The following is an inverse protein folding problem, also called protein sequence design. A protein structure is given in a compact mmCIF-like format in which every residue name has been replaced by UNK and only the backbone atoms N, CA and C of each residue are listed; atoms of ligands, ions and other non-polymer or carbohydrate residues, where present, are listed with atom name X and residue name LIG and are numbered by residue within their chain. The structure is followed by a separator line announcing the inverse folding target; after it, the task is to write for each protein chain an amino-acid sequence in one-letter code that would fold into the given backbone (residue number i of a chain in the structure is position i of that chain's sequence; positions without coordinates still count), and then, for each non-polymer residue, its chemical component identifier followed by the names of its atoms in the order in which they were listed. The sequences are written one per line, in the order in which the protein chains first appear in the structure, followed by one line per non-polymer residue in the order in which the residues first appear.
data_IF_636970887516
#
_entry.id   IF_636970887516
#
_cell.length_a   1.000
_cell.length_b   1.000
_cell.length_c   1.000
_cell.angle_alpha   90.00
_cell.angle_beta   90.00
_cell.angle_gamma   90.00
#
_symmetry.space_group_name_H-M   'P 1'
#
loop_
_entity.id
_entity.type
_entity.pdbx_description
1 polymer ?
#
# COMPACT_ATOMS: atom_id res chain seq x y z
N UNK A 1 -3.50 15.22 24.40
CA UNK A 1 -3.56 13.46 24.66
C UNK A 1 -3.40 12.45 25.45
N UNK A 2 -3.75 12.74 26.90
CA UNK A 2 -3.51 11.26 27.53
C UNK A 2 -3.54 9.90 26.76
N UNK A 3 -2.65 9.05 26.55
CA UNK A 3 -2.52 8.05 26.22
C UNK A 3 -3.07 6.50 27.44
N UNK A 4 -4.45 6.51 27.26
CA UNK A 4 -5.27 5.96 28.63
C UNK A 4 -4.19 4.38 28.10
N UNK A 5 -3.90 4.04 29.10
CA UNK A 5 -2.74 2.09 29.46
C UNK A 5 -4.35 1.23 29.22
N UNK A 6 -4.00 1.19 28.10
CA UNK A 6 -4.66 -0.58 28.00
C UNK A 6 -4.42 -1.69 28.11
N UNK A 7 -4.59 -2.73 28.90
CA UNK A 7 -4.02 -3.82 30.00
C UNK A 7 -4.28 -4.55 28.73
N UNK A 8 -4.87 -4.58 27.96
CA UNK A 8 -5.03 -5.99 26.67
C UNK A 8 -3.85 -5.91 25.76
N UNK A 9 -3.28 -4.43 25.91
CA UNK A 9 -2.72 -3.99 24.69
C UNK A 9 -0.99 -5.02 24.52
N UNK A 10 -0.91 -5.81 23.50
CA UNK A 10 0.21 -6.67 23.29
C UNK A 10 1.46 -5.95 22.44
N UNK A 11 2.72 -6.24 22.59
CA UNK A 11 3.49 -5.88 21.83
C UNK A 11 3.44 -6.48 20.10
N UNK A 12 2.22 -7.46 20.47
CA UNK A 12 2.04 -8.11 18.99
C UNK A 12 0.81 -6.77 18.05
N UNK A 13 0.14 -6.10 18.83
CA UNK A 13 -0.29 -5.20 18.53
C UNK A 13 0.40 -3.55 17.47
N UNK A 14 1.56 -3.92 17.51
CA UNK A 14 2.47 -2.86 16.83
C UNK A 14 2.58 -3.62 15.50
N UNK A 15 2.77 -4.49 15.50
CA UNK A 15 2.35 -4.99 13.76
C UNK A 15 0.66 -4.72 13.08
N UNK A 16 0.04 -4.29 13.52
CA UNK A 16 -1.10 -3.77 12.72
C UNK A 16 -1.03 -2.64 11.97
N UNK A 17 -1.90 -2.94 10.55
CA UNK A 17 -1.88 -1.64 9.83
C UNK A 17 -2.47 -0.05 10.59
N UNK A 18 -1.54 0.80 10.33
CA UNK A 18 -1.89 1.80 10.62
C UNK A 18 -3.12 2.30 9.96
N UNK A 19 -4.14 3.17 10.20
CA UNK A 19 -5.48 3.50 9.90
C UNK A 19 -5.99 4.34 9.93
N UNK A 20 -6.56 5.49 8.91
CA UNK A 20 -7.02 6.93 8.95
C UNK A 20 -8.47 6.76 8.60
N UNK A 21 -9.23 6.53 9.25
CA UNK A 21 -10.86 6.24 9.20
C UNK A 21 -11.17 4.87 8.30
N UNK A 22 -11.10 5.04 7.09
CA UNK A 22 -11.44 3.72 6.07
C UNK A 22 -10.14 3.54 5.91
N UNK A 23 -9.11 4.45 5.71
CA UNK A 23 -7.94 4.35 4.15
C UNK A 23 -6.59 4.07 5.53
N UNK A 24 -6.22 2.92 4.64
CA UNK A 24 -5.05 2.67 5.57
C UNK A 24 -3.83 3.56 5.22
N UNK A 25 -2.83 4.05 5.96
CA UNK A 25 -2.26 5.00 5.80
C UNK A 25 -1.38 4.53 4.65
N UNK A 26 -0.47 3.67 4.41
CA UNK A 26 -0.06 3.57 3.37
C UNK A 26 -0.52 3.96 1.81
N UNK A 27 -1.98 4.10 1.90
CA UNK A 27 -2.85 4.69 0.99
C UNK A 27 -2.75 6.58 0.66
N UNK A 28 -1.91 6.95 1.95
CA UNK A 28 -2.55 8.10 2.20
C UNK A 28 -1.27 9.45 1.62
N UNK A 29 -0.16 9.04 1.20
CA UNK A 29 0.94 9.57 0.69
C UNK A 29 0.38 10.31 -0.66
N UNK A 30 -0.01 10.46 -1.55
CA UNK A 30 -0.65 11.01 -2.49
C UNK A 30 -1.44 12.20 -2.10
N UNK A 31 -2.16 11.71 -1.11
CA UNK A 31 -3.23 13.32 -0.34
C UNK A 31 -2.10 14.21 0.68
N UNK A 32 -1.20 13.89 0.91
CA UNK A 32 0.01 14.23 1.82
C UNK A 32 0.60 15.15 0.46
N UNK A 33 1.23 15.06 -0.49
CA UNK A 33 1.49 15.73 -1.77
C UNK A 33 0.23 16.58 -2.31
N UNK A 34 -0.67 16.10 -2.67
CA UNK A 34 -1.52 16.85 -3.14
C UNK A 34 -2.05 18.17 -1.92
N UNK A 35 -1.73 17.96 -0.90
CA UNK A 35 -2.09 19.38 0.71
C UNK A 35 -1.05 20.52 0.08
N UNK A 36 0.09 19.55 -0.21
CA UNK A 36 1.38 20.69 -0.29
C UNK A 36 1.54 21.25 -1.87
N UNK A 37 0.88 20.47 -2.91
CA UNK A 37 0.87 21.38 -3.90
C UNK A 37 -0.77 20.78 -4.36
N UNK A 38 -2.04 22.33 -4.14
CA UNK A 38 -3.09 21.86 -4.45
C UNK A 38 -3.28 22.16 -5.81
N UNK A 39 -3.39 21.68 -6.58
CA UNK A 39 -4.06 21.75 -7.56
C UNK A 39 -5.01 20.55 -8.85
N UNK A 40 -6.14 21.16 -9.40
CA UNK A 40 -6.98 19.99 -9.64
C UNK A 40 -6.38 18.98 -10.36
N UNK A 41 -5.18 19.06 -10.82
CA UNK A 41 -4.54 17.65 -11.43
C UNK A 41 -3.73 16.77 -10.53
N UNK A 42 -3.18 17.53 -9.66
CA UNK A 42 -2.55 16.81 -8.80
C UNK A 42 -3.89 16.60 -7.53
N UNK A 43 -4.39 17.06 -7.38
CA UNK A 43 -5.41 16.48 -6.51
C UNK A 43 -6.89 14.86 -6.75
N UNK A 44 -6.83 15.37 -8.63
CA UNK A 44 -7.57 14.15 -9.47
C UNK A 44 -6.08 13.07 -9.37
N UNK A 45 -4.76 13.44 -9.67
CA UNK A 45 -4.43 12.15 -9.29
C UNK A 45 -3.75 11.62 -8.09
N UNK A 46 -4.11 12.28 -7.05
CA UNK A 46 -3.50 11.63 -5.43
C UNK A 46 -5.02 11.18 -5.67
N UNK A 47 -6.03 11.32 -5.87
CA UNK A 47 -7.85 10.66 -5.61
C UNK A 47 -7.49 9.36 -6.48
N UNK A 48 -7.21 9.16 -7.65
CA UNK A 48 -6.92 8.61 -8.81
C UNK A 48 -5.95 6.97 -7.84
N UNK A 49 -4.42 7.74 -7.48
CA UNK A 49 -3.70 6.55 -6.89
C UNK A 49 -4.30 6.19 -5.43
N UNK A 50 -4.69 6.99 -5.10
CA UNK A 50 -5.40 6.30 -3.23
C UNK A 50 -6.22 5.23 -3.70
N UNK A 51 -7.12 5.24 -4.70
CA UNK A 51 -8.18 4.55 -4.91
C UNK A 51 -7.69 2.92 -5.37
N UNK A 52 -6.74 3.31 -6.31
CA UNK A 52 -5.41 2.52 -6.79
C UNK A 52 -5.46 1.49 -5.52
N UNK A 53 -4.31 2.23 -4.24
CA UNK A 53 -3.72 1.35 -3.40
C UNK A 53 -5.32 0.91 -2.58
N UNK A 54 -5.57 1.48 -2.13
CA UNK A 54 -7.27 1.22 -1.81
C UNK A 54 -7.98 -0.22 -1.74
N UNK A 55 -7.99 -0.33 -3.50
CA UNK A 55 -8.71 -1.49 -3.97
C UNK A 55 -7.94 -2.22 -3.82
N UNK A 56 -6.22 -2.43 -4.05
CA UNK A 56 -5.02 -3.05 -4.12
C UNK A 56 -5.26 -3.94 -2.65
N UNK A 57 -5.47 -2.91 -1.69
CA UNK A 57 -5.82 -3.40 -0.03
C UNK A 57 -6.70 -4.56 0.03
N UNK A 58 -7.80 -3.85 -0.58
CA UNK A 58 -9.14 -4.76 -0.47
C UNK A 58 -8.56 -6.53 -0.67
N UNK A 59 -8.04 -6.48 -1.85
CA UNK A 59 -7.92 -8.02 -2.48
C UNK A 59 -6.59 -8.44 -1.31
N UNK A 60 -6.02 -8.09 -0.65
CA UNK A 60 -4.60 -8.18 0.49
C UNK A 60 -3.58 -8.10 -0.50
N UNK A 61 -3.23 -7.47 -1.43
CA UNK A 61 -2.63 -6.63 -2.56
C UNK A 61 -1.26 -5.83 -1.32
N UNK A 62 -0.18 -5.98 -1.19
CA UNK A 62 0.57 -4.79 -0.83
C UNK A 62 1.19 -4.28 -2.29
N UNK A 63 1.84 -3.34 -2.86
CA UNK A 63 2.54 -2.45 -3.52
C UNK A 63 3.32 -3.38 -4.04
N UNK A 64 4.86 -3.65 -3.23
CA UNK A 64 5.78 -4.66 -3.92
C UNK A 64 5.06 -6.00 -4.55
N UNK A 65 4.05 -6.29 -3.66
CA UNK A 65 3.61 -8.31 -4.40
C UNK A 65 2.36 -7.54 -5.81
N UNK A 66 2.20 -6.86 -6.30
CA UNK A 66 0.93 -6.60 -7.02
C UNK A 66 1.97 -6.27 -8.36
N UNK A 67 3.25 -5.55 -7.78
CA UNK A 67 4.32 -4.95 -8.56
C UNK A 67 4.98 -6.56 -9.17
N UNK A 68 5.14 -7.35 -8.45
CA UNK A 68 5.66 -8.98 -8.48
C UNK A 68 4.66 -9.57 -9.71
N UNK A 69 3.29 -9.45 -8.89
CA UNK A 69 2.42 -10.15 -9.44
C UNK A 69 2.06 -9.72 -11.30
N UNK A 70 1.88 -8.32 -11.17
CA UNK A 70 2.23 -8.10 -12.50
C UNK A 70 3.09 -7.92 -12.96
N UNK A 71 4.59 -8.29 -13.14
CA UNK A 71 5.84 -8.06 -13.83
C UNK A 71 5.56 -9.73 -14.27
N UNK A 72 5.45 -10.57 -12.96
CA UNK A 72 5.32 -12.15 -13.21
C UNK A 72 4.05 -12.76 -14.42
N UNK A 73 2.95 -11.79 -14.49
CA UNK A 73 2.26 -11.66 -15.57
C UNK A 73 2.58 -11.56 -16.97
N UNK A 74 3.21 -10.25 -17.10
CA UNK A 74 3.35 -9.81 -18.09
C UNK A 74 4.73 -10.62 -18.85
N UNK A 75 5.82 -11.34 -18.04
CA UNK A 75 6.32 -12.05 -18.45
C UNK A 75 5.99 -13.93 -19.13
N UNK A 76 4.91 -13.63 -19.25
CA UNK A 76 3.81 -14.63 -19.45
C UNK A 76 4.33 -16.34 -18.63
N UNK A 77 4.25 -17.06 -19.25
CA UNK A 77 3.52 -18.73 -18.65
C UNK A 77 5.06 -19.58 -18.56
N UNK A 78 6.00 -18.89 -19.87
CA UNK A 78 7.50 -19.77 -20.19
C UNK A 78 7.91 -18.89 -18.76
N UNK A 79 8.71 -19.34 -17.83
CA UNK A 79 10.24 -18.58 -17.38
C UNK A 79 10.60 -19.81 -17.16
N UNK A 80 11.91 -18.74 -17.71
CA UNK A 80 13.58 -19.26 -18.09
C UNK A 80 14.33 -19.18 -16.48
N UNK A 81 14.96 -20.44 -16.48
CA UNK A 81 15.49 -20.70 -15.24
C UNK A 81 17.24 -20.94 -15.37
N UNK A 82 17.99 -20.21 -15.35
CA UNK A 82 19.35 -20.46 -15.50
C UNK A 82 19.69 -21.56 -13.96
N UNK A 83 20.23 -22.86 -14.28
CA UNK A 83 20.09 -23.48 -13.14
C UNK A 83 21.97 -22.80 -12.40
N UNK A 84 21.86 -22.78 -11.58
CA UNK A 84 23.23 -22.19 -10.87
C UNK A 84 24.44 -22.66 -10.65
N UNK A 85 24.43 -23.75 -11.08
CA UNK A 85 25.50 -24.64 -11.10
C UNK A 85 26.49 -25.04 -12.44
N UNK A 86 25.75 -24.36 -13.85
CA UNK A 86 26.25 -24.18 -15.04
C UNK A 86 27.58 -22.74 -15.06
#
# INVERSE_FOLDING_TARGET
MVIAYNPDASWRDTARQPRLWIFNARALPPLLVAMFHITYVTVGFAVLVMILLQTMEYYGFTLPVFLRYLRSTAAGKRRSSTPWWM
#
